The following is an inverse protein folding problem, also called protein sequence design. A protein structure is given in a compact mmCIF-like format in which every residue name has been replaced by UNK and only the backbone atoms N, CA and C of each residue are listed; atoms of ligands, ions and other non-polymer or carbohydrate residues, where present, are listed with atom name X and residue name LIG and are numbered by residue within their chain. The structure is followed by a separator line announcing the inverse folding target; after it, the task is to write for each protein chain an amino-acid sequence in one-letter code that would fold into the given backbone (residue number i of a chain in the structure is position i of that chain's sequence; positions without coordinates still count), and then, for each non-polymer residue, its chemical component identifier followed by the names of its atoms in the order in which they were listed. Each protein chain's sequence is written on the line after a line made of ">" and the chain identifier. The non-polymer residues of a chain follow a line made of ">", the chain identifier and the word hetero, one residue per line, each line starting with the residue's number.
data_IF_360322039806
#
_entry.id   IF_360322039806
#
_cell.length_a   1.000
_cell.length_b   1.000
_cell.length_c   1.000
_cell.angle_alpha   90.00
_cell.angle_beta   90.00
_cell.angle_gamma   90.00
#
_symmetry.space_group_name_H-M   'P 1'
#
loop_
_entity.id
_entity.type
_entity.pdbx_description
1 polymer ?
#
# COMPACT_ATOMS: atom_id res chain seq x y z
N UNK A 1 -15.91 8.84 -13.29
CA UNK A 1 -17.28 8.96 -12.25
C UNK A 1 -18.71 8.36 -12.96
N UNK A 2 -19.49 7.52 -12.51
CA UNK A 2 -20.03 6.97 -13.54
C UNK A 2 -21.61 7.15 -12.87
N UNK A 3 -22.83 7.49 -13.56
CA UNK A 3 -24.35 7.23 -13.34
C UNK A 3 -25.08 6.06 -13.56
N UNK A 4 -24.18 5.25 -14.98
CA UNK A 4 -24.64 3.66 -14.93
C UNK A 4 -23.46 3.05 -15.86
N UNK A 5 -22.45 2.65 -15.16
CA UNK A 5 -21.38 1.89 -15.60
C UNK A 5 -20.55 1.02 -14.70
N UNK A 6 -20.03 0.62 -15.32
CA UNK A 6 -18.40 -0.31 -14.34
C UNK A 6 -17.38 0.32 -14.37
N UNK A 7 -16.48 0.62 -13.41
CA UNK A 7 -15.27 1.29 -13.71
C UNK A 7 -14.00 0.16 -13.28
N UNK A 8 -13.22 0.03 -14.24
CA UNK A 8 -12.08 -0.55 -13.73
C UNK A 8 -10.78 -0.56 -12.89
N UNK A 9 -10.72 -1.20 -12.31
CA UNK A 9 -10.29 -0.89 -10.90
C UNK A 9 -8.83 -0.82 -11.20
N UNK A 10 -8.16 0.06 -10.65
CA UNK A 10 -6.99 0.14 -10.88
C UNK A 10 -5.77 -0.59 -10.64
N UNK A 11 -5.02 -0.86 -11.61
CA UNK A 11 -3.77 -1.53 -10.76
C UNK A 11 -2.91 -0.94 -10.46
N UNK A 12 -2.28 -1.11 -9.64
CA UNK A 12 -0.84 -0.30 -8.44
C UNK A 12 0.17 -1.33 -8.89
N UNK A 13 1.56 -0.54 -8.71
CA UNK A 13 2.92 -1.18 -9.08
C UNK A 13 3.11 -2.20 -7.95
N UNK A 14 3.59 -3.39 -7.92
CA UNK A 14 3.85 -4.25 -7.29
C UNK A 14 4.89 -3.79 -6.18
N UNK A 15 5.19 -3.99 -4.99
CA UNK A 15 5.81 -3.40 -3.73
C UNK A 15 7.58 -3.83 -4.33
N UNK A 16 8.62 -3.12 -3.76
CA UNK A 16 9.73 -3.16 -4.86
C UNK A 16 10.71 -4.32 -3.31
N UNK A 17 10.28 -4.52 -2.38
CA UNK A 17 10.87 -4.82 -1.33
C UNK A 17 10.16 -6.80 -1.35
N UNK A 18 8.47 -6.61 -1.23
CA UNK A 18 7.79 -7.91 -1.51
C UNK A 18 7.65 -8.39 -2.70
N UNK A 19 7.57 -7.60 -3.71
CA UNK A 19 7.06 -8.11 -4.97
C UNK A 19 5.84 -8.16 -4.56
N UNK A 20 4.75 -7.47 -3.81
CA UNK A 20 3.20 -7.72 -4.06
C UNK A 20 2.73 -6.25 -3.72
N UNK A 21 1.68 -6.56 -4.83
CA UNK A 21 0.42 -5.86 -4.61
C UNK A 21 0.05 -5.96 -3.61
N UNK A 22 -0.61 -6.41 -2.59
CA UNK A 22 -0.86 -6.35 -1.18
C UNK A 22 -0.49 -5.45 -0.45
N UNK A 23 0.73 -5.50 -0.63
CA UNK A 23 1.66 -4.29 0.19
C UNK A 23 1.28 -3.32 -0.16
N UNK A 24 1.71 -2.80 -1.56
CA UNK A 24 1.60 -1.29 -2.07
C UNK A 24 0.06 -0.94 -1.59
N UNK A 25 -1.06 -1.48 -1.76
CA UNK A 25 -2.23 -1.13 -1.36
C UNK A 25 -2.53 -0.83 -0.23
N UNK A 26 -1.98 -1.78 0.85
CA UNK A 26 -2.16 -1.21 2.23
C UNK A 26 -0.86 0.08 3.08
N UNK A 27 -0.15 -0.12 2.01
CA UNK A 27 0.86 1.15 2.40
C UNK A 27 -0.06 2.25 2.01
N UNK A 28 -0.84 2.42 0.57
CA UNK A 28 -1.43 3.48 -0.04
C UNK A 28 -2.68 3.46 0.98
N UNK A 29 -3.77 2.56 1.66
CA UNK A 29 -4.72 3.07 2.42
C UNK A 29 -4.25 3.95 3.67
N UNK A 30 -3.03 3.10 3.97
CA UNK A 30 -2.51 3.67 5.58
C UNK A 30 -2.20 4.77 5.41
N UNK A 31 -1.86 5.79 4.25
CA UNK A 31 -1.23 6.73 4.25
C UNK A 31 -1.81 7.99 4.34
N UNK A 32 -1.47 8.76 5.34
CA UNK A 32 -2.24 10.10 5.71
C UNK A 32 -1.52 11.56 4.40
N UNK A 33 -2.38 12.54 3.95
CA UNK A 33 -2.02 13.46 3.62
C UNK A 33 -1.19 13.42 2.22
N UNK A 34 -0.78 12.40 1.59
CA UNK A 34 -0.33 11.32 0.70
C UNK A 34 1.56 11.50 1.08
N UNK A 35 1.47 11.18 2.48
CA UNK A 35 3.25 10.99 2.82
C UNK A 35 3.32 9.77 2.51
N UNK A 36 3.94 8.96 1.15
CA UNK A 36 4.34 7.81 1.16
C UNK A 36 5.61 7.17 1.58
N UNK A 37 6.36 8.09 1.89
CA UNK A 37 7.70 7.65 2.31
C UNK A 37 7.37 7.49 4.12
N UNK A 38 7.24 8.43 4.44
CA UNK A 38 6.30 7.88 6.29
C UNK A 38 5.53 6.57 6.14
N UNK A 39 4.51 6.30 5.27
CA UNK A 39 4.01 5.55 5.56
C UNK A 39 4.58 3.92 4.97
N UNK A 40 5.67 4.36 4.41
CA UNK A 40 6.39 2.83 3.82
C UNK A 40 7.19 2.26 4.99
N UNK A 41 7.93 3.76 5.62
CA UNK A 41 9.19 3.71 7.03
C UNK A 41 8.01 2.78 8.30
N UNK A 42 6.83 3.27 8.26
CA UNK A 42 6.20 2.92 9.28
C UNK A 42 5.74 1.04 9.08
N UNK A 43 5.06 0.96 8.05
CA UNK A 43 4.98 -0.43 7.55
C UNK A 43 5.98 -1.37 7.65
N UNK A 44 7.27 -1.31 7.50
CA UNK A 44 8.42 -2.26 7.41
C UNK A 44 8.92 -2.20 8.82
N UNK A 45 8.96 -1.25 9.43
CA UNK A 45 9.18 -1.26 10.90
C UNK A 45 8.54 -2.01 11.32
N UNK A 46 7.10 -1.76 11.46
CA UNK A 46 6.04 -2.95 11.80
C UNK A 46 6.05 -4.31 11.62
N UNK A 47 6.73 -4.99 10.17
CA UNK A 47 7.38 -5.92 10.01
C UNK A 47 8.61 -6.91 9.88
N UNK A 48 9.39 -5.76 11.22
CA UNK A 48 10.74 -6.04 11.59
C UNK A 48 9.72 -6.44 13.06
N UNK A 49 9.68 -6.12 13.80
CA UNK A 49 8.82 -5.97 14.60
C UNK A 49 8.11 -7.01 14.84
N UNK A 50 7.38 -7.72 13.82
CA UNK A 50 6.71 -8.30 13.54
C UNK A 50 7.72 -10.10 13.25
N UNK A 51 8.61 -9.87 12.87
CA UNK A 51 9.31 -11.07 12.50
C UNK A 51 10.08 -11.44 13.92
N UNK A 52 10.48 -10.50 14.76
CA UNK A 52 11.53 -10.68 16.23
C UNK A 52 10.88 -10.90 17.27
N UNK A 53 9.42 -11.26 17.19
CA UNK A 53 8.87 -11.89 18.03
C UNK A 53 8.34 -13.77 17.57
#
# INVERSE_FOLDING_TARGET
>A
MPRKGHIAKRTVEADPVYGSDLVTKFVNSMMWQGKKSTAQTIFYEALSKLQQK
#
